data_IF_590806150551
#
_entry.id   IF_590806150551
#
_cell.length_a   1.000
_cell.length_b   1.000
_cell.length_c   1.000
_cell.angle_alpha   90.00
_cell.angle_beta   90.00
_cell.angle_gamma   90.00
#
_symmetry.space_group_name_H-M   'P 1'
#
loop_
_entity.id
_entity.type
_entity.pdbx_description
1 polymer ?
#
# COMPACT_ATOMS: atom_id res chain seq x y z
N UNK A 1 3.47 0.36 -24.31
CA UNK A 1 2.64 -0.35 -23.05
C UNK A 1 3.26 0.35 -22.01
N UNK A 2 2.63 0.29 -20.82
CA UNK A 2 3.01 1.12 -19.69
C UNK A 2 3.48 0.75 -18.60
N UNK A 3 2.85 -0.36 -17.93
CA UNK A 3 2.77 -1.35 -17.39
C UNK A 3 3.16 -2.62 -17.69
N UNK A 4 4.08 -3.34 -16.77
CA UNK A 4 4.53 -4.83 -17.21
C UNK A 4 4.40 -5.58 -16.12
N UNK A 5 3.71 -6.47 -15.63
CA UNK A 5 3.66 -7.42 -14.51
C UNK A 5 3.81 -8.51 -14.55
N UNK A 6 5.18 -9.33 -14.02
CA UNK A 6 5.92 -10.38 -13.97
C UNK A 6 5.16 -11.38 -12.46
N UNK A 7 5.07 -12.77 -12.84
CA UNK A 7 4.56 -13.43 -11.67
C UNK A 7 4.83 -14.46 -11.85
N UNK A 8 5.72 -14.86 -11.00
CA UNK A 8 6.33 -16.64 -10.93
C UNK A 8 5.44 -17.06 -9.57
N UNK A 9 4.90 -18.59 -10.14
CA UNK A 9 3.55 -18.83 -8.79
C UNK A 9 4.06 -20.26 -8.50
N UNK A 10 4.11 -20.70 -7.20
CA UNK A 10 4.71 -22.04 -7.28
C UNK A 10 3.21 -23.00 -6.50
N UNK A 11 3.44 -24.24 -6.20
CA UNK A 11 2.61 -24.68 -5.70
C UNK A 11 1.91 -24.13 -4.29
N UNK A 12 0.67 -24.41 -3.81
CA UNK A 12 0.37 -23.48 -2.68
C UNK A 12 0.75 -24.83 -1.67
N UNK A 13 1.45 -24.02 -0.46
CA UNK A 13 1.59 -24.49 0.58
C UNK A 13 0.78 -24.39 2.02
N UNK A 14 0.20 -25.39 2.31
CA UNK A 14 -0.84 -25.11 3.56
C UNK A 14 -2.15 -24.29 3.00
N UNK A 15 -2.80 -24.15 1.90
CA UNK A 15 -3.84 -23.44 1.29
C UNK A 15 -3.17 -21.81 1.23
N UNK A 16 -1.79 -21.44 1.37
CA UNK A 16 -0.93 -20.19 1.00
C UNK A 16 -0.56 -20.30 -0.42
N UNK A 17 -1.19 -19.01 -1.58
CA UNK A 17 -0.64 -19.18 -2.62
C UNK A 17 1.22 -18.44 -2.16
N UNK A 18 1.84 -18.95 -2.92
CA UNK A 18 3.19 -18.78 -3.41
C UNK A 18 3.98 -17.60 -4.67
N UNK A 19 4.19 -16.85 -3.98
CA UNK A 19 4.59 -16.21 -5.11
C UNK A 19 6.21 -16.46 -5.07
N UNK A 20 6.81 -17.02 -5.93
CA UNK A 20 7.92 -17.34 -6.40
C UNK A 20 8.81 -15.46 -6.53
N UNK A 21 8.44 -15.07 -7.40
CA UNK A 21 8.94 -13.89 -8.29
C UNK A 21 7.79 -12.93 -8.38
N UNK A 22 7.85 -11.99 -7.75
CA UNK A 22 6.62 -11.04 -8.05
C UNK A 22 7.51 -9.72 -8.87
N UNK A 23 7.33 -9.09 -9.90
CA UNK A 23 8.11 -7.93 -10.16
C UNK A 23 7.06 -7.09 -11.25
N UNK A 24 6.91 -5.83 -10.94
CA UNK A 24 6.28 -4.87 -11.23
C UNK A 24 7.40 -3.93 -12.08
N UNK A 25 7.42 -3.94 -13.49
CA UNK A 25 8.11 -2.93 -14.53
C UNK A 25 7.56 -1.80 -15.15
N UNK A 26 7.30 -0.59 -14.65
CA UNK A 26 6.57 0.66 -15.12
C UNK A 26 7.66 1.67 -15.62
N UNK A 27 7.26 1.81 -17.19
CA UNK A 27 8.10 3.10 -18.02
C UNK A 27 7.90 4.32 -17.03
N UNK A 28 8.77 5.32 -17.34
CA UNK A 28 8.89 6.48 -17.11
C UNK A 28 6.92 7.37 -17.64
N UNK A 29 6.57 7.47 -16.19
CA UNK A 29 5.58 8.04 -16.71
C UNK A 29 5.32 9.99 -16.02
N UNK A 30 4.55 10.88 -16.88
CA UNK A 30 4.46 11.51 -16.97
C UNK A 30 2.66 11.97 -16.71
N UNK A 31 2.53 12.23 -15.41
CA UNK A 31 1.08 12.75 -14.58
C UNK A 31 0.67 14.49 -15.19
N UNK A 32 -0.15 14.18 -15.69
CA UNK A 32 -0.96 15.45 -15.76
C UNK A 32 -2.17 15.53 -14.73
N UNK A 33 -2.65 16.41 -13.89
CA UNK A 33 -3.49 16.24 -13.23
C UNK A 33 -4.21 18.05 -13.31
N UNK A 34 -5.46 17.81 -13.21
CA UNK A 34 -6.46 19.62 -13.03
C UNK A 34 -6.97 19.16 -11.50
N UNK A 35 -7.31 20.08 -10.83
CA UNK A 35 -8.09 20.32 -9.30
C UNK A 35 -9.36 19.88 -9.88
N UNK A 36 -9.99 19.81 -10.92
CA UNK A 36 -11.25 19.46 -11.17
C UNK A 36 -11.22 18.11 -11.44
N UNK A 37 -10.96 17.43 -12.29
CA UNK A 37 -10.27 15.92 -12.62
C UNK A 37 -9.85 15.28 -11.13
N UNK A 38 -9.11 15.66 -10.39
CA UNK A 38 -8.28 15.17 -9.45
C UNK A 38 -9.39 15.17 -7.90
N UNK A 39 -10.60 15.92 -7.60
CA UNK A 39 -11.58 15.80 -6.70
C UNK A 39 -12.55 15.28 -7.61
N UNK A 40 -12.78 15.19 -8.81
CA UNK A 40 -13.99 14.37 -9.15
C UNK A 40 -13.41 12.45 -8.95
N UNK A 41 -12.31 12.13 -9.20
CA UNK A 41 -11.61 11.28 -9.01
C UNK A 41 -11.53 10.68 -7.45
N UNK A 42 -10.82 11.48 -6.33
CA UNK A 42 -11.32 11.00 -5.82
C UNK A 42 -12.19 10.90 -4.60
N UNK A 43 -12.94 11.76 -5.49
CA UNK A 43 -14.93 11.06 -4.70
C UNK A 43 -15.46 10.26 -5.56
N UNK A 44 -15.05 10.01 -7.03
CA UNK A 44 -15.59 8.11 -7.78
C UNK A 44 -14.58 7.08 -6.77
N UNK A 45 -13.25 7.25 -6.55
CA UNK A 45 -12.61 6.29 -5.54
C UNK A 45 -12.72 5.81 -4.42
N UNK A 46 -13.25 7.54 -3.43
CA UNK A 46 -13.19 7.17 -2.13
C UNK A 46 -14.78 8.10 -1.84
N UNK A 47 -15.69 7.44 -2.18
CA UNK A 47 -16.55 8.69 -1.80
C UNK A 47 -16.59 9.29 -0.31
N UNK A 48 -16.39 8.39 0.40
CA UNK A 48 -15.93 8.98 1.71
C UNK A 48 -15.25 9.85 2.40
N UNK A 49 -14.44 10.36 1.20
CA UNK A 49 -13.36 11.51 1.77
C UNK A 49 -14.02 13.11 0.92
N UNK A 50 -13.95 13.84 1.84
CA UNK A 50 -14.33 14.87 1.19
C UNK A 50 -13.54 15.44 0.60
N UNK A 51 -12.72 15.64 -0.83
CA UNK A 51 -11.96 16.65 -1.29
C UNK A 51 -11.80 18.04 -0.53
N UNK A 52 -12.54 18.80 0.03
CA UNK A 52 -12.36 20.08 0.94
C UNK A 52 -11.54 19.71 1.75
N UNK A 53 -11.35 18.66 2.57
CA UNK A 53 -10.85 19.02 4.36
C UNK A 53 -9.30 18.20 3.71
N UNK A 54 -9.04 18.12 2.13
CA UNK A 54 -7.42 17.45 2.28
C UNK A 54 -6.38 19.01 2.28
N UNK A 55 -6.97 20.06 2.10
CA UNK A 55 -6.05 21.00 2.34
C UNK A 55 -5.58 21.53 3.94
N UNK A 56 -5.82 21.03 5.00
CA UNK A 56 -5.66 21.04 6.30
C UNK A 56 -4.94 20.30 7.19
N UNK A 57 -4.94 18.87 6.96
CA UNK A 57 -4.22 17.64 7.72
C UNK A 57 -3.31 16.58 7.16
N UNK A 58 -1.78 16.97 7.70
CA UNK A 58 -1.19 15.52 6.85
C UNK A 58 -1.98 14.44 6.83
N UNK A 59 -1.04 13.78 5.60
CA UNK A 59 -1.70 12.32 5.66
C UNK A 59 -1.34 11.19 6.15
N UNK A 60 -1.62 11.52 7.72
CA UNK A 60 -1.33 10.48 8.59
C UNK A 60 -2.53 10.63 9.72
N UNK A 61 -3.87 9.20 8.70
CA UNK A 61 -4.36 8.36 9.33
C UNK A 61 -5.01 7.49 8.60
N UNK A 62 -4.44 6.36 8.39
CA UNK A 62 -5.06 4.99 7.84
C UNK A 62 -4.75 3.92 8.98
N UNK A 63 -5.61 4.14 10.02
CA UNK A 63 -5.49 3.45 11.03
C UNK A 63 -6.56 2.28 10.27
N UNK A 64 -5.71 0.99 10.24
CA UNK A 64 -6.98 -0.16 10.43
C UNK A 64 -7.81 -0.44 11.08
N UNK A 65 -8.79 -0.46 10.60
CA UNK A 65 -10.14 -0.99 11.75
C UNK A 65 -10.04 -1.97 12.15
N UNK A 66 -9.64 -2.13 13.25
CA UNK A 66 -9.51 -3.60 14.21
C UNK A 66 -10.43 -3.68 15.43
N UNK A 67 -11.82 -3.78 15.54
CA UNK A 67 -12.09 -3.31 16.37
C UNK A 67 -12.29 -4.99 16.93
N UNK A 68 -11.25 -5.28 18.13
CA UNK A 68 -11.00 -6.25 18.96
C UNK A 68 -11.60 -6.00 20.26
N UNK A 69 -13.01 -6.52 20.58
CA UNK A 69 -14.04 -6.86 22.06
C UNK A 69 -13.04 -7.50 22.88
N UNK A 70 -12.74 -6.59 23.66
CA UNK A 70 -11.91 -7.52 24.88
C UNK A 70 -12.62 -8.06 25.86
N UNK A 71 -12.66 -9.33 25.62
CA UNK A 71 -13.79 -10.52 26.79
C UNK A 71 -12.27 -10.43 28.18
N UNK A 72 -12.72 -9.97 29.56
CA UNK A 72 -12.43 -10.40 30.50
C UNK A 72 -12.28 -11.88 30.76
N UNK A 73 -11.24 -12.44 30.72
CA UNK A 73 -11.22 -14.29 31.36
C UNK A 73 -10.41 -14.50 32.20
N UNK A 74 -10.67 -15.48 33.15
CA UNK A 74 -9.90 -15.41 34.77
C UNK A 74 -8.59 -16.56 34.40
N UNK A 75 -7.54 -16.63 35.00
CA UNK A 75 -6.23 -17.30 35.12
C UNK A 75 -6.86 -18.60 35.49
N UNK A 76 -6.72 -19.79 35.10
CA UNK A 76 -7.56 -21.29 35.34
C UNK A 76 -5.87 -21.74 34.68
N UNK A 77 -5.52 -22.75 35.79
CA UNK A 77 -3.80 -23.35 34.84
C UNK A 77 -4.48 -24.48 34.37
N UNK A 78 -4.22 -24.86 33.33
CA UNK A 78 -4.92 -26.40 32.51
C UNK A 78 -3.15 -26.89 32.11
N UNK A 79 -3.10 -28.26 32.31
CA UNK A 79 -2.41 -28.93 31.63
C UNK A 79 -2.08 -28.92 30.10
N UNK A 80 -0.60 -28.57 29.59
CA UNK A 80 -0.33 -28.85 27.97
C UNK A 80 -0.76 -30.39 27.49
N UNK A 81 -1.98 -30.77 26.94
CA UNK A 81 -2.17 -31.80 25.67
C UNK A 81 -1.55 -30.83 24.65
N UNK A 82 -0.70 -32.00 24.00
CA UNK A 82 0.13 -31.34 22.91
C UNK A 82 -0.91 -31.55 21.91
N UNK A 83 -1.86 -32.17 21.86
CA UNK A 83 -3.45 -32.35 20.95
C UNK A 83 -4.43 -31.41 21.39
N UNK A 84 -4.79 -30.07 20.79
CA UNK A 84 -5.60 -29.43 20.53
C UNK A 84 -6.66 -29.77 19.63
N UNK A 85 -8.30 -30.33 20.31
CA UNK A 85 -8.96 -30.97 19.41
C UNK A 85 -9.10 -29.81 18.24
N UNK A 86 -9.80 -30.38 17.13
CA UNK A 86 -10.16 -29.12 16.38
C UNK A 86 -12.04 -29.51 16.30
N UNK A 87 -12.17 -28.63 17.50
CA UNK A 87 -13.47 -28.51 17.98
C UNK A 87 -14.70 -27.51 17.42
N UNK A 88 -14.05 -26.66 16.50
CA UNK A 88 -14.84 -25.35 16.07
C UNK A 88 -14.90 -25.89 14.42
N UNK A 89 -15.55 -25.87 13.57
CA UNK A 89 -15.83 -25.84 12.05
C UNK A 89 -15.37 -24.07 11.80
N UNK A 90 -16.10 -23.10 12.24
CA UNK A 90 -15.25 -22.07 12.40
C UNK A 90 -13.76 -21.56 12.26
N UNK A 91 -13.20 -21.80 13.23
CA UNK A 91 -11.81 -22.07 13.75
C UNK A 91 -11.12 -22.13 12.35
N UNK A 92 -11.67 -23.32 11.32
CA UNK A 92 -10.94 -24.03 10.08
C UNK A 92 -11.36 -22.89 9.21
N UNK A 93 -12.86 -22.66 9.01
CA UNK A 93 -13.18 -21.56 8.03
C UNK A 93 -12.58 -20.32 8.06
N UNK A 94 -12.24 -19.88 9.23
CA UNK A 94 -11.19 -18.71 9.69
C UNK A 94 -10.00 -18.78 9.26
N UNK A 95 -9.22 -20.15 9.43
CA UNK A 95 -7.56 -20.69 9.00
C UNK A 95 -7.74 -20.21 7.38
N UNK A 96 -8.94 -21.06 7.24
CA UNK A 96 -8.94 -20.88 5.24
C UNK A 96 -9.24 -19.44 4.62
N UNK A 97 -9.85 -19.03 5.33
CA UNK A 97 -10.30 -17.35 4.17
C UNK A 97 -8.79 -16.47 4.84
N UNK A 98 -8.10 -16.60 5.74
CA UNK A 98 -6.89 -16.09 5.94
C UNK A 98 -6.06 -16.39 5.03
N UNK A 99 -5.87 -17.94 4.95
CA UNK A 99 -4.45 -18.33 3.91
C UNK A 99 -5.04 -18.07 2.74
N UNK A 100 -6.28 -17.88 2.41
CA UNK A 100 -6.37 -17.64 0.86
C UNK A 100 -5.95 -16.11 0.38
N UNK A 101 -6.22 -15.23 1.63
CA UNK A 101 -6.06 -14.01 1.58
C UNK A 101 -4.43 -13.91 1.74
N UNK A 102 -4.03 -14.26 2.81
CA UNK A 102 -2.00 -13.90 2.64
C UNK A 102 -1.72 -14.78 1.23
N UNK A 103 -0.58 -14.10 0.46
CA UNK A 103 0.42 -14.54 -0.05
C UNK A 103 1.93 -14.88 0.60
N UNK A 104 2.23 -15.52 0.95
CA UNK A 104 3.74 -15.81 0.60
C UNK A 104 4.23 -14.88 -0.57
N UNK A 105 5.44 -14.10 -0.50
CA UNK A 105 6.37 -13.49 -1.38
C UNK A 105 7.32 -14.02 -1.23
N UNK A 106 8.25 -14.95 -1.94
CA UNK A 106 9.60 -15.23 -1.40
C UNK A 106 10.44 -13.95 -2.69
N UNK A 107 10.53 -13.26 -3.36
CA UNK A 107 10.68 -11.67 -4.14
C UNK A 107 10.00 -11.07 -4.42
N UNK A 108 9.49 -10.05 -4.08
CA UNK A 108 8.94 -8.85 -4.63
C UNK A 108 10.40 -7.81 -5.58
N UNK A 109 9.44 -7.41 -6.64
CA UNK A 109 10.89 -6.50 -7.23
C UNK A 109 10.31 -5.18 -8.13
N UNK A 110 10.16 -3.76 -7.24
CA UNK A 110 9.74 -2.91 -8.23
C UNK A 110 11.15 -1.89 -8.45
N UNK A 111 11.67 -1.72 -9.72
CA UNK A 111 12.83 -0.75 -10.16
C UNK A 111 12.17 0.42 -10.16
N UNK A 112 13.05 1.08 -10.07
CA UNK A 112 13.31 2.99 -10.03
C UNK A 112 12.37 3.24 -11.26
N UNK A 113 11.62 4.29 -10.93
CA UNK A 113 10.03 4.64 -11.99
C UNK A 113 10.81 6.28 -12.21
N UNK A 114 11.23 6.88 -12.66
CA UNK A 114 10.71 8.65 -12.81
C UNK A 114 9.38 8.85 -13.27
N UNK A 115 9.22 9.67 -12.62
CA UNK A 115 7.37 10.08 -12.82
C UNK A 115 7.83 12.18 -13.10
N UNK A 116 7.34 12.76 -13.85
CA UNK A 116 6.86 13.88 -14.34
C UNK A 116 5.31 14.27 -13.71
N UNK A 117 5.51 15.18 -12.79
CA UNK A 117 4.25 15.56 -12.36
C UNK A 117 3.92 16.95 -12.69
N UNK A 118 2.50 17.30 -12.86
CA UNK A 118 2.04 18.76 -13.40
C UNK A 118 0.25 18.67 -12.89
N UNK A 119 0.74 19.51 -12.41
CA UNK A 119 -0.81 20.14 -11.28
C UNK A 119 -1.14 21.48 -12.13
N UNK A 120 -2.42 21.51 -12.39
CA UNK A 120 -3.32 22.82 -12.86
C UNK A 120 -3.96 22.86 -12.00
N UNK A 121 -3.70 24.61 -11.19
CA UNK A 121 -4.69 25.20 -10.33
C UNK A 121 -6.00 25.95 -10.51
N UNK A 122 -6.93 25.79 -10.06
CA UNK A 122 -7.78 26.91 -10.09
C UNK A 122 -7.20 28.40 -10.02
N UNK A 123 -8.01 29.41 -10.86
CA UNK A 123 -7.45 31.03 -11.01
C UNK A 123 -7.96 31.80 -9.83
N UNK A 124 -8.58 31.22 -8.65
CA UNK A 124 -9.08 31.84 -7.64
C UNK A 124 -8.00 32.06 -6.68
N UNK A 125 -7.01 31.27 -6.30
CA UNK A 125 -5.98 30.72 -5.72
C UNK A 125 -4.59 30.42 -6.44
N UNK A 126 -3.97 31.84 -5.90
CA UNK A 126 -2.46 31.52 -7.00
C UNK A 126 -1.57 30.13 -6.38
N UNK A 127 -2.08 29.27 -5.89
CA UNK A 127 -1.01 28.11 -6.03
C UNK A 127 -0.18 27.51 -7.34
N UNK A 128 1.14 28.40 -7.41
CA UNK A 128 1.42 28.29 -8.91
C UNK A 128 1.58 27.19 -9.41
N UNK A 129 0.84 26.88 -10.90
CA UNK A 129 1.20 25.79 -11.86
C UNK A 129 2.14 25.18 -11.59
N UNK A 130 2.37 23.61 -10.66
CA UNK A 130 3.42 23.09 -10.32
C UNK A 130 3.35 22.70 -11.93
N UNK A 131 4.96 22.95 -12.86
CA UNK A 131 5.10 22.00 -13.89
C UNK A 131 6.09 21.36 -14.19
N UNK A 132 5.81 20.45 -14.14
CA UNK A 132 7.10 19.29 -15.04
C UNK A 132 7.96 18.83 -13.92
N UNK A 133 7.39 18.84 -12.69
CA UNK A 133 8.23 18.46 -11.47
C UNK A 133 8.87 17.02 -11.24
N UNK A 134 10.00 16.92 -11.83
CA UNK A 134 10.44 15.32 -11.43
C UNK A 134 11.01 14.89 -10.24
N UNK A 135 10.11 13.88 -10.16
CA UNK A 135 10.33 12.71 -8.98
C UNK A 135 10.75 11.48 -9.57
N UNK A 136 11.42 10.74 -8.19
CA UNK A 136 11.79 9.36 -8.27
C UNK A 136 11.49 8.33 -7.69
N UNK A 137 10.63 7.72 -7.91
CA UNK A 137 10.36 6.46 -7.07
C UNK A 137 11.41 5.27 -6.55
N UNK A 138 11.44 5.22 -6.11
CA UNK A 138 13.07 4.61 -5.53
C UNK A 138 12.30 2.92 -6.22
N UNK A 139 13.43 2.25 -6.11
CA UNK A 139 13.48 0.77 -6.45
C UNK A 139 12.95 0.15 -4.79
N UNK A 140 11.82 -0.50 -4.94
CA UNK A 140 11.53 -1.30 -3.97
C UNK A 140 11.90 -2.70 -3.84
N UNK A 141 12.57 -3.30 -2.82
CA UNK A 141 12.70 -5.10 -2.87
C UNK A 141 12.15 -5.78 -1.56
N UNK A 142 11.10 -6.48 -1.83
CA UNK A 142 11.21 -7.27 -0.21
C UNK A 142 11.39 -8.22 -0.57
N UNK A 143 11.38 -9.59 0.44
CA UNK A 143 11.73 -10.58 0.48
C UNK A 143 11.16 -11.33 1.87
N UNK A 144 10.32 -12.94 1.28
CA UNK A 144 10.20 -13.72 2.28
C UNK A 144 9.00 -13.17 3.25
N UNK A 145 8.10 -12.15 2.50
CA UNK A 145 7.16 -11.70 3.39
C UNK A 145 5.61 -12.48 3.20
N UNK A 146 4.69 -12.94 3.51
CA UNK A 146 3.29 -12.53 4.17
C UNK A 146 2.45 -11.79 3.99
N UNK A 147 2.35 -10.78 3.13
CA UNK A 147 1.35 -10.35 2.83
C UNK A 147 -0.03 -10.50 2.06
N UNK A 148 -1.15 -9.85 2.22
CA UNK A 148 -1.99 -9.46 1.89
C UNK A 148 -1.76 -8.36 0.70
N UNK A 149 -2.93 -8.55 -0.45
CA UNK A 149 -2.24 -7.19 -1.77
C UNK A 149 -2.46 -5.61 -0.93
N UNK A 150 -3.10 -5.69 0.08
CA UNK A 150 -3.06 -4.66 0.61
C UNK A 150 -2.28 -3.54 1.12
N UNK A 151 -1.74 -5.02 1.98
CA UNK A 151 -0.32 -4.89 2.96
C UNK A 151 0.76 -4.73 1.75
N UNK A 152 0.95 -5.11 1.03
CA UNK A 152 1.89 -5.15 -0.40
C UNK A 152 1.76 -3.38 -0.65
N UNK A 153 0.36 -3.09 -0.98
CA UNK A 153 0.43 -1.59 -1.33
C UNK A 153 0.68 -0.16 -0.43
N UNK A 154 0.12 -0.54 0.84
CA UNK A 154 0.35 0.25 1.75
C UNK A 154 2.51 0.16 2.26
N UNK A 155 2.41 -0.85 2.00
CA UNK A 155 4.08 -1.13 2.03
C UNK A 155 4.96 -0.51 1.21
N UNK A 156 4.09 -0.17 -0.09
CA UNK A 156 5.18 0.29 -1.10
C UNK A 156 4.90 1.79 -1.06
N UNK A 157 3.61 1.86 -0.61
CA UNK A 157 3.28 3.68 -0.10
C UNK A 157 3.83 4.22 0.86
N UNK A 158 3.98 3.40 1.84
CA UNK A 158 4.91 4.15 2.75
C UNK A 158 6.37 4.43 2.72
N UNK A 159 7.00 3.38 2.07
CA UNK A 159 8.26 3.43 1.50
C UNK A 159 8.36 4.41 0.37
N UNK A 160 7.95 4.14 -0.71
CA UNK A 160 8.03 5.42 -1.67
C UNK A 160 7.51 6.90 -1.15
N UNK A 161 7.15 6.94 0.18
CA UNK A 161 6.63 8.69 0.55
C UNK A 161 7.64 8.83 1.60
N UNK A 162 8.63 8.02 2.17
CA UNK A 162 9.80 8.32 2.91
C UNK A 162 10.92 9.08 1.89
N UNK A 163 11.04 8.28 0.95
CA UNK A 163 12.43 8.65 -0.33
C UNK A 163 11.59 9.82 -0.77
N UNK A 164 10.63 9.90 -1.21
CA UNK A 164 9.84 11.25 -1.94
C UNK A 164 9.82 12.41 -1.40
N UNK A 165 9.72 12.49 -0.13
CA UNK A 165 10.24 13.34 0.88
C UNK A 165 11.47 13.57 1.03
N UNK A 166 12.12 12.87 1.43
CA UNK A 166 13.74 13.14 1.65
C UNK A 166 13.95 14.19 0.43
N UNK A 167 14.04 13.60 -0.94
CA UNK A 167 14.35 13.99 -2.26
C UNK A 167 13.65 15.36 -2.33
N UNK A 168 12.55 15.86 -2.15
CA UNK A 168 11.76 16.73 -2.10
C UNK A 168 12.76 18.09 -1.03
N UNK A 169 12.30 17.54 -0.03
CA UNK A 169 13.78 18.40 0.91
C UNK A 169 15.17 18.72 0.68
N UNK A 170 15.80 17.68 0.03
CA UNK A 170 17.02 17.85 -1.12
C UNK A 170 16.94 18.71 -1.58
N UNK A 171 15.67 18.51 -2.64
CA UNK A 171 16.00 19.36 -4.09
C UNK A 171 15.46 21.19 -3.17
N UNK A 172 14.71 21.30 -2.16
CA UNK A 172 14.56 22.62 -1.72
C UNK A 172 15.44 22.99 -1.09
N UNK A 173 16.27 22.56 -0.27
CA UNK A 173 17.87 22.89 0.15
C UNK A 173 18.52 23.22 -0.80
N UNK A 174 18.59 22.63 -2.07
CA UNK A 174 19.77 22.76 -2.94
C UNK A 174 19.31 24.86 -3.50
N UNK A 175 17.99 24.34 -3.63
CA UNK A 175 17.64 25.72 -4.43
C UNK A 175 17.40 26.87 -3.67
N UNK A 176 17.76 27.18 -2.23
CA UNK A 176 17.76 27.91 -1.78
C UNK A 176 19.23 28.45 -1.12
#
# INVERSE_FOLDING_TARGET
RAIRVFCREKAPVGGISVKEHFEINVVPLTIGLTKKFFNTMLRFCFPERDPDTIDGEGVDDMEPDGKGKKLKGSRKSKETNFYVPIVHKDDVEKMKERAEKNKLFIYIKIPEVPVKVSYKGNKEKNLEDIRDFSLVIPTLEYHNVTWTWLDLLLAMKNDSRRVILSHLLLILVTLL
#
